data_IF_177665726190
#
_entry.id   IF_177665726190
#
_cell.length_a   1.000
_cell.length_b   1.000
_cell.length_c   1.000
_cell.angle_alpha   90.00
_cell.angle_beta   90.00
_cell.angle_gamma   90.00
#
_symmetry.space_group_name_H-M   'P 1'
#
loop_
_entity.id
_entity.type
_entity.pdbx_description
1 polymer ?
#
# COMPACT_ATOMS: atom_id res chain seq x y z
N UNK A 1 -4.22 -19.00 9.52
CA UNK A 1 -5.03 -17.15 10.27
C UNK A 1 -5.19 -16.95 11.44
N UNK A 2 -4.65 -18.28 12.75
CA UNK A 2 -5.39 -18.72 13.89
C UNK A 2 -4.06 -17.39 14.80
N UNK A 3 -3.48 -17.30 14.00
CA UNK A 3 -2.13 -16.58 14.64
C UNK A 3 -2.02 -15.02 14.58
N UNK A 4 -2.65 -14.49 13.47
CA UNK A 4 -3.04 -13.14 14.07
C UNK A 4 -3.52 -12.57 14.56
N UNK A 5 -3.01 -10.80 15.18
CA UNK A 5 -3.45 -10.05 15.70
C UNK A 5 -4.55 -9.69 15.49
N UNK A 6 -5.80 -9.45 16.15
CA UNK A 6 -7.11 -9.23 15.78
C UNK A 6 -6.89 -7.77 15.43
N UNK A 7 -7.65 -7.12 14.50
CA UNK A 7 -8.08 -5.56 14.80
C UNK A 7 -7.81 -4.94 16.31
N UNK A 8 -9.67 -5.64 17.04
CA UNK A 8 -9.76 -4.85 17.99
C UNK A 8 -8.36 -4.67 19.49
N UNK A 9 -7.59 -6.21 18.99
CA UNK A 9 -6.81 -6.60 20.18
C UNK A 9 -5.47 -5.30 19.77
N UNK A 10 -5.47 -5.15 18.45
CA UNK A 10 -4.20 -4.71 17.84
C UNK A 10 -4.95 -2.55 18.65
N UNK A 11 -5.44 -2.13 18.36
CA UNK A 11 -6.26 -0.95 18.62
C UNK A 11 -6.07 -1.01 20.52
N UNK A 12 -6.80 -1.77 21.16
CA UNK A 12 -6.13 -1.67 22.49
C UNK A 12 -4.93 -1.92 23.31
N UNK A 13 -4.36 -2.51 21.91
CA UNK A 13 -2.83 -2.56 22.38
C UNK A 13 -2.20 -1.34 22.01
N UNK A 14 -2.34 -0.64 20.92
CA UNK A 14 -2.13 0.75 20.43
C UNK A 14 -3.02 1.86 21.71
N UNK A 15 -3.57 1.67 22.04
CA UNK A 15 -4.24 2.74 23.19
C UNK A 15 -3.22 2.44 24.69
N UNK A 16 -3.32 1.74 24.94
CA UNK A 16 -2.11 1.12 25.96
C UNK A 16 -0.95 1.92 26.12
N UNK A 17 -0.31 1.41 24.74
CA UNK A 17 1.26 1.74 24.24
C UNK A 17 1.64 3.62 23.96
N UNK A 18 0.00 4.19 23.29
CA UNK A 18 0.06 5.39 23.51
C UNK A 18 0.23 6.40 24.82
N UNK A 19 -0.65 5.76 25.51
CA UNK A 19 -1.33 6.40 26.92
C UNK A 19 0.48 5.71 28.02
N UNK A 20 1.07 5.21 27.96
CA UNK A 20 2.58 4.55 28.41
C UNK A 20 3.55 5.41 28.25
N UNK A 21 3.39 5.88 26.72
CA UNK A 21 4.43 6.56 25.86
C UNK A 21 4.42 7.78 26.60
N UNK A 22 3.23 8.76 26.62
CA UNK A 22 2.94 10.17 27.33
C UNK A 22 3.67 10.27 28.69
N UNK A 23 3.02 9.05 29.59
CA UNK A 23 3.16 8.84 30.62
C UNK A 23 4.83 9.22 31.07
N UNK A 24 5.54 8.02 30.11
CA UNK A 24 7.30 7.88 30.02
C UNK A 24 7.91 9.21 29.22
N UNK A 25 7.11 9.77 28.84
CA UNK A 25 7.54 11.50 28.07
C UNK A 25 8.49 10.87 26.73
N UNK A 26 7.91 9.88 26.24
CA UNK A 26 8.29 9.19 25.19
C UNK A 26 7.86 9.43 23.96
N UNK A 27 8.31 9.40 22.84
CA UNK A 27 7.82 9.25 21.19
C UNK A 27 7.07 7.89 20.95
N UNK A 28 6.22 7.66 20.40
CA UNK A 28 5.21 6.50 19.73
C UNK A 28 5.09 6.35 18.47
N UNK A 29 5.08 5.75 17.66
CA UNK A 29 4.29 5.25 16.21
C UNK A 29 4.69 3.68 16.12
N UNK A 30 3.78 3.74 14.45
CA UNK A 30 3.63 2.46 14.10
C UNK A 30 4.21 2.68 12.50
N UNK A 31 4.84 1.46 12.00
CA UNK A 31 5.48 1.40 10.95
C UNK A 31 4.58 0.46 9.88
N UNK A 32 4.03 0.97 8.92
CA UNK A 32 2.96 -0.10 7.98
C UNK A 32 3.66 0.40 6.37
N UNK A 33 3.91 -1.15 5.71
CA UNK A 33 4.43 -2.46 6.67
C UNK A 33 5.54 -2.71 5.39
N UNK A 34 5.84 -3.74 6.11
CA UNK A 34 7.32 -4.30 5.19
C UNK A 34 6.74 -5.25 4.02
N UNK A 35 5.93 -6.27 4.15
CA UNK A 35 5.48 -7.39 2.98
C UNK A 35 3.90 -7.86 3.92
N UNK A 36 3.22 -8.06 3.12
CA UNK A 36 2.25 -9.42 3.46
C UNK A 36 2.33 -10.31 2.81
N UNK A 37 2.38 -11.51 3.89
CA UNK A 37 1.92 -13.07 3.53
C UNK A 37 1.00 -13.62 2.81
N UNK A 38 1.23 -14.01 1.89
CA UNK A 38 -0.09 -14.80 0.92
C UNK A 38 -0.03 -15.94 0.51
N UNK A 39 -0.94 -16.45 0.11
CA UNK A 39 -0.91 -18.12 -0.37
C UNK A 39 -0.14 -18.31 -1.52
N UNK A 40 1.24 -18.80 -1.62
CA UNK A 40 1.94 -19.49 -2.61
C UNK A 40 1.02 -20.37 -3.51
N UNK A 41 0.46 -19.58 -4.85
CA UNK A 41 -0.80 -20.56 -5.72
C UNK A 41 -0.11 -21.30 -7.40
N UNK A 42 1.89 -19.94 -7.11
CA UNK A 42 2.50 -20.03 -8.05
C UNK A 42 3.12 -21.45 -8.38
N UNK A 43 3.47 -22.05 -7.42
CA UNK A 43 4.90 -23.04 -7.26
C UNK A 43 6.11 -22.40 -7.69
N UNK A 44 6.47 -20.48 -8.07
CA UNK A 44 7.41 -20.59 -8.04
C UNK A 44 8.88 -20.11 -6.97
N UNK A 45 7.81 -20.48 -6.01
CA UNK A 45 8.53 -20.28 -4.67
C UNK A 45 8.33 -21.46 -3.73
N UNK A 46 9.50 -22.24 -3.21
CA UNK A 46 9.29 -23.54 -1.88
C UNK A 46 8.07 -23.10 -0.90
N UNK A 47 7.64 -24.10 -0.48
CA UNK A 47 6.46 -23.71 0.37
C UNK A 47 5.20 -22.99 0.31
N UNK A 48 4.21 -23.10 1.46
CA UNK A 48 2.62 -22.80 1.22
C UNK A 48 2.49 -21.27 1.33
N UNK A 49 3.27 -19.99 1.13
CA UNK A 49 3.30 -19.00 1.58
C UNK A 49 4.58 -17.61 0.80
N UNK A 50 3.79 -16.99 0.02
CA UNK A 50 4.52 -15.58 -0.51
C UNK A 50 4.42 -14.24 -0.04
N UNK A 51 5.48 -13.50 -0.03
CA UNK A 51 5.04 -12.07 0.42
C UNK A 51 4.80 -11.47 -0.83
N UNK A 52 3.71 -10.29 -0.62
CA UNK A 52 3.74 -9.40 -1.24
C UNK A 52 4.12 -8.22 -1.03
N UNK A 53 4.68 -7.04 -2.30
CA UNK A 53 5.20 -6.30 -2.12
C UNK A 53 4.90 -5.23 -3.36
N UNK A 54 5.64 -3.98 -3.37
CA UNK A 54 5.48 -2.65 -4.05
C UNK A 54 3.74 -2.67 -4.34
N UNK A 55 3.68 -1.98 -5.82
CA UNK A 55 2.67 -1.50 -6.10
C UNK A 55 1.47 -1.97 -5.59
N UNK A 56 1.21 -3.34 -5.31
CA UNK A 56 -0.37 -4.35 -5.43
C UNK A 56 -0.29 -4.72 -4.00
N UNK A 57 0.96 -3.48 -2.82
CA UNK A 57 0.73 -3.67 -1.22
C UNK A 57 0.25 -2.58 -1.17
N UNK A 58 0.25 -1.56 -1.56
CA UNK A 58 -0.29 0.09 -1.98
C UNK A 58 -1.80 -0.01 -1.04
N UNK A 59 -3.13 -0.44 -1.54
CA UNK A 59 -4.07 -0.06 -1.48
C UNK A 59 -4.42 -0.70 -0.23
N UNK A 60 -3.86 -1.73 0.23
CA UNK A 60 -3.83 -2.50 1.59
C UNK A 60 -3.11 -1.64 2.81
N UNK A 61 -1.93 -1.43 2.65
CA UNK A 61 -1.10 -0.28 3.54
C UNK A 61 -1.83 0.41 3.74
N UNK A 62 -2.17 1.72 2.85
CA UNK A 62 -2.63 2.69 2.90
C UNK A 62 -4.34 2.86 3.53
N UNK A 63 -5.19 1.39 3.39
CA UNK A 63 -6.46 1.36 4.14
C UNK A 63 -5.90 1.26 5.70
N UNK A 64 -4.89 -0.08 5.77
CA UNK A 64 -4.74 0.01 7.38
C UNK A 64 -4.13 1.57 8.09
N UNK A 65 -3.66 2.47 7.04
CA UNK A 65 -3.43 3.60 7.46
C UNK A 65 -4.08 4.74 7.86
N UNK A 66 -5.23 4.25 6.93
CA UNK A 66 -6.70 4.75 7.06
C UNK A 66 -7.09 4.69 8.36
N UNK A 67 -8.01 3.60 8.41
CA UNK A 67 -8.53 2.94 9.95
C UNK A 67 -7.57 3.18 11.10
N UNK A 68 -6.36 2.86 11.36
CA UNK A 68 -5.61 3.64 12.74
C UNK A 68 -6.13 5.06 12.74
N UNK A 69 -5.47 6.10 11.21
CA UNK A 69 -6.00 7.46 11.84
C UNK A 69 -7.02 7.73 11.74
N UNK A 70 -8.05 7.33 11.70
CA UNK A 70 -9.96 7.38 12.28
C UNK A 70 -9.47 7.07 13.53
N UNK A 71 -9.19 5.66 14.21
CA UNK A 71 -9.40 5.51 15.43
C UNK A 71 -8.45 6.01 16.35
N UNK A 72 -7.09 7.07 15.90
CA UNK A 72 -6.35 8.11 16.55
C UNK A 72 -6.60 9.47 16.43
N UNK A 73 -7.91 10.05 15.60
CA UNK A 73 -7.80 11.12 15.31
C UNK A 73 -6.84 11.47 14.29
N UNK A 74 -5.81 10.87 13.63
CA UNK A 74 -4.75 10.88 13.47
C UNK A 74 -3.32 11.71 14.11
N UNK A 75 -4.06 11.58 15.36
CA UNK A 75 -2.62 11.43 15.97
C UNK A 75 -1.79 10.19 16.64
N UNK A 76 -2.00 9.12 16.29
CA UNK A 76 -0.86 7.94 16.14
C UNK A 76 -0.29 8.36 14.51
N UNK A 77 1.07 8.27 15.11
CA UNK A 77 2.57 9.20 14.18
C UNK A 77 2.35 7.76 12.91
N UNK A 78 2.81 7.33 12.03
CA UNK A 78 2.92 6.75 10.57
C UNK A 78 3.98 6.63 9.89
N UNK A 79 5.00 5.87 10.00
CA UNK A 79 6.32 5.71 9.10
C UNK A 79 5.55 4.86 8.41
N UNK A 80 5.74 5.32 6.90
CA UNK A 80 4.88 3.87 6.07
C UNK A 80 6.06 3.50 5.08
N UNK A 81 5.76 2.55 4.36
CA UNK A 81 6.37 1.30 3.93
C UNK A 81 5.81 0.11 2.61
N UNK A 82 4.80 0.75 2.42
CA UNK A 82 3.36 0.00 1.94
C UNK A 82 3.38 0.18 -0.34
N UNK A 83 4.60 0.25 -0.51
CA UNK A 83 4.27 0.15 -2.04
C UNK A 83 4.05 1.59 -2.53
N UNK A 84 4.94 2.58 -1.88
CA UNK A 84 4.91 4.13 -2.21
C UNK A 84 5.79 3.76 -3.51
N UNK A 85 5.85 5.28 -4.47
CA UNK A 85 6.09 5.21 -5.76
C UNK A 85 5.96 6.98 -5.92
N UNK A 86 7.04 7.20 -6.89
CA UNK A 86 7.36 8.26 -7.85
C UNK A 86 5.70 9.05 -7.84
N UNK A 87 4.43 7.98 -8.42
CA UNK A 87 3.33 8.79 -8.21
C UNK A 87 2.35 8.63 -7.41
N UNK A 88 2.98 8.42 -5.87
CA UNK A 88 1.84 8.22 -4.88
C UNK A 88 2.52 8.99 -3.76
N UNK A 89 3.97 9.04 -3.38
CA UNK A 89 4.90 9.45 -2.64
C UNK A 89 5.15 11.30 -2.09
N UNK A 90 4.14 12.11 -2.98
CA UNK A 90 3.46 13.20 -3.10
C UNK A 90 1.87 13.01 -2.07
N UNK A 91 0.92 12.43 -2.54
CA UNK A 91 -0.25 11.94 -1.96
C UNK A 91 -0.28 11.54 -0.47
N UNK A 92 0.93 10.72 -0.72
CA UNK A 92 1.05 9.96 1.07
C UNK A 92 1.98 11.15 1.88
N UNK A 93 2.57 11.88 1.84
CA UNK A 93 3.32 12.75 2.14
C UNK A 93 2.21 13.51 2.42
N UNK A 94 1.28 14.54 1.55
CA UNK A 94 0.42 15.65 2.07
C UNK A 94 -0.32 15.24 3.07
N UNK A 95 -0.78 13.37 3.22
CA UNK A 95 -1.89 13.25 4.45
C UNK A 95 -0.66 13.62 5.99
N UNK A 96 0.34 13.95 5.52
CA UNK A 96 1.12 14.41 7.11
C UNK A 96 1.80 13.11 7.84
N UNK A 97 1.57 11.83 7.10
CA UNK A 97 2.40 10.87 6.74
C UNK A 97 3.66 10.55 6.91
N UNK A 98 4.68 10.60 7.93
CA UNK A 98 6.02 10.45 7.89
C UNK A 98 6.84 9.69 8.64
N UNK A 99 7.97 8.81 8.70
CA UNK A 99 8.66 9.38 7.11
C UNK A 99 8.27 7.94 6.30
N UNK A 100 8.32 8.31 4.67
CA UNK A 100 8.27 7.43 3.78
C UNK A 100 9.48 6.35 3.25
N UNK A 101 8.90 5.42 3.76
CA UNK A 101 9.95 4.48 3.02
C UNK A 101 9.81 3.48 2.08
N UNK A 102 10.50 3.83 0.90
CA UNK A 102 10.72 3.02 -0.38
C UNK A 102 11.91 2.15 -0.36
N UNK A 103 11.22 0.54 -1.34
CA UNK A 103 12.04 0.05 -1.67
C UNK A 103 11.71 -0.51 -3.07
N UNK A 104 10.54 -1.44 -2.99
CA UNK A 104 10.71 -1.69 -4.32
C UNK A 104 10.44 -1.21 -5.42
N UNK A 105 10.47 -0.07 -5.61
CA UNK A 105 10.53 1.01 -6.33
C UNK A 105 11.90 1.29 -6.80
N UNK A 106 12.79 1.00 -6.18
CA UNK A 106 14.09 1.69 -5.73
C UNK A 106 14.88 0.12 -6.36
N UNK A 107 14.09 -1.03 -6.56
CA UNK A 107 14.93 -2.20 -6.51
C UNK A 107 14.67 -2.38 -8.46
N UNK A 108 13.84 -1.72 -8.73
CA UNK A 108 12.99 -2.04 -10.46
C UNK A 108 14.30 -1.11 -11.38
N UNK A 109 14.34 -1.63 -12.61
CA UNK A 109 15.69 -0.93 -13.75
C UNK A 109 15.13 0.67 -13.13
N UNK A 110 16.27 1.61 -13.22
CA UNK A 110 15.85 2.85 -13.22
C UNK A 110 15.41 3.56 -11.78
N UNK A 111 15.24 2.40 -10.53
CA UNK A 111 14.56 2.73 -9.27
C UNK A 111 15.52 4.29 -8.71
N UNK A 112 16.73 3.67 -8.56
CA UNK A 112 17.26 5.36 -7.76
C UNK A 112 17.20 6.22 -8.17
N UNK A 113 17.09 6.46 -9.76
CA UNK A 113 17.27 8.04 -10.59
C UNK A 113 15.70 8.70 -10.06
N UNK A 114 14.36 7.63 -10.19
CA UNK A 114 13.42 8.14 -9.47
C UNK A 114 12.77 8.56 -8.22
N UNK A 115 14.47 8.52 -7.17
CA UNK A 115 14.34 9.54 -5.90
C UNK A 115 14.37 10.90 -6.12
N UNK A 116 14.86 11.60 -7.28
CA UNK A 116 15.22 12.88 -7.51
C UNK A 116 13.98 13.20 -7.78
N UNK A 117 13.30 12.72 -8.99
CA UNK A 117 11.87 12.93 -8.88
C UNK A 117 10.81 13.13 -8.11
N UNK A 118 10.74 12.06 -6.76
CA UNK A 118 10.12 11.89 -5.76
C UNK A 118 10.72 12.92 -4.78
N UNK A 119 11.70 13.64 -4.95
CA UNK A 119 12.07 14.78 -4.15
C UNK A 119 11.37 15.87 -4.57
N UNK A 120 11.75 16.04 -5.67
CA UNK A 120 11.13 17.27 -6.50
C UNK A 120 9.54 17.26 -6.32
N UNK A 121 8.63 16.34 -6.09
CA UNK A 121 7.24 16.29 -5.96
C UNK A 121 7.25 16.65 -4.68
N UNK A 122 7.85 16.27 -3.47
CA UNK A 122 7.96 16.70 -1.96
C UNK A 122 8.36 18.10 -2.15
N UNK A 123 9.47 18.46 -2.62
CA UNK A 123 9.57 19.62 -2.29
C UNK A 123 8.29 21.06 -2.72
N UNK A 124 7.80 20.88 -3.63
CA UNK A 124 6.21 21.04 -3.97
C UNK A 124 4.86 20.82 -3.17
N UNK A 125 5.25 19.27 -2.44
CA UNK A 125 4.09 19.34 -1.85
C UNK A 125 3.42 19.91 -1.05
N UNK A 126 2.34 20.11 -0.46
CA UNK A 126 1.65 20.54 1.15
C UNK A 126 2.02 19.32 2.10
N UNK A 127 2.09 20.35 3.07
CA UNK A 127 1.95 19.41 4.51
C UNK A 127 3.04 18.89 5.59
N UNK A 128 4.19 19.84 4.78
CA UNK A 128 5.55 19.65 5.84
C UNK A 128 5.04 20.41 7.26
N UNK A 129 4.12 21.29 7.51
CA UNK A 129 3.70 21.96 9.07
C UNK A 129 2.44 20.80 9.71
N UNK A 130 2.53 20.01 8.93
CA UNK A 130 1.36 18.91 9.40
C UNK A 130 1.71 18.75 10.98
N UNK A 131 1.32 18.54 12.16
CA UNK A 131 1.86 18.55 13.04
C UNK A 131 1.27 16.94 13.24
N UNK A 132 0.00 16.19 12.75
CA UNK A 132 -0.27 15.06 12.57
C UNK A 132 -1.34 14.73 11.45
N UNK A 133 -1.90 13.49 11.46
CA UNK A 133 -1.77 12.89 9.97
C UNK A 133 -3.44 13.54 9.95
N UNK A 134 -3.85 14.15 8.29
CA UNK A 134 -5.36 14.56 8.21
C UNK A 134 -6.35 13.54 7.70
N UNK A 135 -6.82 13.35 8.54
CA UNK A 135 -7.72 12.21 8.66
C UNK A 135 -8.43 12.08 7.35
N UNK A 136 -9.06 13.27 7.02
CA UNK A 136 -10.26 12.97 5.71
C UNK A 136 -9.06 13.01 4.62
N UNK A 137 -7.95 13.54 4.32
CA UNK A 137 -7.11 13.80 3.05
C UNK A 137 -6.51 12.04 3.11
N UNK A 138 -6.06 11.62 4.19
CA UNK A 138 -5.80 10.17 4.08
C UNK A 138 -6.89 8.85 3.39
N UNK A 139 -8.17 9.31 4.22
CA UNK A 139 -9.34 8.70 3.97
C UNK A 139 -9.44 8.72 2.40
N UNK A 140 -9.75 9.73 1.66
CA UNK A 140 -9.80 10.44 0.28
C UNK A 140 -8.53 9.50 -0.12
N UNK A 141 -7.21 8.92 0.02
CA UNK A 141 -6.26 8.83 -0.58
C UNK A 141 -6.62 6.76 -0.56
N UNK A 142 -7.30 6.39 0.33
CA UNK A 142 -7.02 4.83 0.88
C UNK A 142 -8.69 4.74 0.06
N UNK A 143 -9.68 5.47 -0.31
CA UNK A 143 -10.44 4.89 -1.32
C UNK A 143 -10.02 4.94 -2.82
N UNK A 144 -9.72 5.84 -3.03
CA UNK A 144 -8.97 6.11 -4.60
C UNK A 144 -7.61 5.26 -4.90
N UNK A 145 -7.09 4.73 -3.57
CA UNK A 145 -6.16 3.50 -4.06
C UNK A 145 -6.37 2.17 -4.42
N UNK A 146 -8.15 1.69 -4.33
CA UNK A 146 -8.78 0.55 -4.40
C UNK A 146 -9.09 0.50 -6.06
N UNK A 147 -9.14 1.71 -6.76
CA UNK A 147 -9.27 2.07 -8.32
C UNK A 147 -8.21 2.77 -9.09
N UNK A 148 -6.76 3.25 -8.99
CA UNK A 148 -5.88 3.04 -9.27
C UNK A 148 -5.35 2.35 -10.27
N UNK A 149 -5.05 2.92 -11.55
CA UNK A 149 -4.61 2.26 -12.56
C UNK A 149 -3.68 1.68 -12.39
N UNK A 150 -2.46 2.35 -11.45
CA UNK A 150 -1.16 1.81 -11.23
C UNK A 150 -0.88 0.54 -10.32
N UNK A 151 -1.89 0.65 -9.15
CA UNK A 151 -2.03 -0.51 -8.43
C UNK A 151 -2.69 -2.03 -8.87
N UNK A 152 -3.41 -1.60 -9.89
CA UNK A 152 -4.15 -3.01 -10.87
C UNK A 152 -2.42 -3.75 -11.42
N UNK A 153 -2.02 -4.70 -11.36
CA UNK A 153 -0.89 -5.59 -11.59
C UNK A 153 -1.49 -5.87 -13.10
N UNK A 154 -1.19 -4.96 -14.01
CA UNK A 154 -1.08 -5.55 -15.34
C UNK A 154 0.28 -6.04 -15.87
N UNK A 155 0.11 -6.90 -16.52
CA UNK A 155 1.17 -8.25 -16.99
C UNK A 155 1.27 -7.55 -17.97
N UNK A 156 2.51 -6.50 -17.78
CA UNK A 156 3.63 -7.11 -19.47
C UNK A 156 4.41 -8.20 -19.62
N UNK A 157 3.70 -8.16 -20.89
CA UNK A 157 4.19 -9.79 -21.59
C UNK A 157 5.80 -9.31 -21.61
N UNK A 158 6.70 -10.01 -20.95
CA UNK A 158 8.10 -10.24 -20.88
C UNK A 158 8.44 -11.66 -21.99
N UNK A 159 8.74 -10.77 -23.59
CA UNK A 159 9.35 -11.62 -24.54
C UNK A 159 7.97 -12.42 -24.97
N UNK A 160 8.70 -12.51 -26.69
CA UNK A 160 8.14 -12.80 -28.25
C UNK A 160 6.91 -14.50 -27.76
N UNK A 161 7.26 -15.45 -26.46
CA UNK A 161 7.73 -16.52 -27.49
C UNK A 161 6.18 -17.36 -26.61
N UNK A 162 5.44 -16.58 -26.16
CA UNK A 162 4.22 -17.70 -25.37
C UNK A 162 2.99 -17.18 -26.00
N UNK A 163 2.76 -16.14 -26.87
CA UNK A 163 1.61 -15.38 -27.29
C UNK A 163 0.16 -15.92 -27.51
N UNK A 164 0.14 -17.50 -27.98
CA UNK A 164 -0.76 -17.99 -28.61
C UNK A 164 -1.99 -18.84 -27.52
N UNK A 165 -1.98 -18.74 -26.34
CA UNK A 165 -2.83 -19.64 -25.87
C UNK A 165 -3.87 -18.41 -25.34
N UNK A 166 -3.06 -17.55 -24.45
CA UNK A 166 -3.74 -16.24 -23.72
C UNK A 166 -4.95 -15.79 -24.93
N UNK A 167 -4.55 -15.49 -25.63
CA UNK A 167 -5.91 -14.59 -26.64
C UNK A 167 -6.95 -15.50 -26.88
N UNK A 168 -6.94 -16.82 -26.85
CA UNK A 168 -8.13 -17.64 -26.76
C UNK A 168 -9.31 -17.39 -26.15
N UNK A 169 -8.44 -17.83 -24.36
CA UNK A 169 -8.96 -17.23 -23.50
C UNK A 169 -9.62 -16.59 -23.04
N UNK A 170 -8.82 -15.12 -23.54
CA UNK A 170 -10.07 -13.93 -23.21
C UNK A 170 -10.92 -13.50 -24.58
N UNK A 171 -11.12 -14.49 -25.85
CA UNK A 171 -12.22 -14.17 -26.23
C UNK A 171 -13.35 -14.89 -25.51
N UNK A 172 -12.99 -15.92 -25.31
CA UNK A 172 -14.18 -17.12 -24.45
C UNK A 172 -14.56 -16.26 -23.56
N UNK A 173 -14.03 -15.87 -22.64
CA UNK A 173 -14.65 -14.88 -21.25
C UNK A 173 -15.16 -13.65 -21.50
N UNK A 174 -14.49 -13.11 -22.84
CA UNK A 174 -15.93 -12.26 -23.57
C UNK A 174 -16.93 -12.15 -24.15
N UNK A 175 -16.93 -13.50 -24.83
CA UNK A 175 -17.94 -13.71 -25.22
C UNK A 175 -19.22 -14.61 -23.96
N UNK A 176 -18.71 -14.87 -23.25
CA UNK A 176 -19.22 -15.73 -22.19
C UNK A 176 -20.30 -14.53 -21.20
N UNK A 177 -19.47 -13.46 -20.80
CA UNK A 177 -20.13 -12.54 -19.95
C UNK A 177 -20.85 -11.58 -20.82
N UNK A 178 -20.96 -11.34 -22.26
CA UNK A 178 -21.81 -11.07 -23.26
C UNK A 178 -23.01 -11.55 -23.65
N UNK A 179 -22.78 -13.09 -23.42
CA UNK A 179 -24.35 -13.46 -23.20
C UNK A 179 -25.25 -13.39 -21.78
N UNK A 180 -24.26 -13.25 -20.68
CA UNK A 180 -25.00 -13.57 -19.39
C UNK A 180 -25.78 -11.84 -19.14
N UNK A 181 -25.65 -11.10 -20.11
CA UNK A 181 -25.93 -9.56 -20.03
C UNK A 181 -27.18 -8.86 -21.11
N UNK A 182 -27.57 -10.14 -21.44
CA UNK A 182 -28.79 -10.32 -22.81
C UNK A 182 -29.77 -11.56 -22.18
N UNK A 183 -29.97 -11.95 -20.51
CA UNK A 183 -30.85 -12.83 -20.30
C UNK A 183 -30.86 -12.18 -19.11
#
# INVERSE_FOLDING_TARGET
>A
MTHDLKIDQALEMLHRLMALAKERRLGFGVKLTNTLGTINRKGALPGDEMYMSGRALFPLAINVAALLSREFDGRLPISYSGGASQLTIREIFETGIRPITMATDLLKPGGYLRLSACMRELEQASGWDLQQVDVPRLSALAEKAISMEYTQKHWEIAGPHRGRRAATAHRLLRRALRKRLRD
#
